data_IF_705144219793
#
_entry.id   IF_705144219793
#
_cell.length_a   1.000
_cell.length_b   1.000
_cell.length_c   1.000
_cell.angle_alpha   90.00
_cell.angle_beta   90.00
_cell.angle_gamma   90.00
#
_symmetry.space_group_name_H-M   'P 1'
#
loop_
_entity.id
_entity.type
_entity.pdbx_description
1 polymer ?
#
# COMPACT_ATOMS: atom_id res chain seq x y z
N UNK A 1 24.04 15.61 42.85
CA UNK A 1 22.77 14.96 42.04
C UNK A 1 21.98 14.00 42.76
N UNK A 2 20.91 14.14 42.92
CA UNK A 2 20.47 12.88 44.06
C UNK A 2 20.09 11.71 43.61
N UNK A 3 20.37 10.34 43.66
CA UNK A 3 20.19 9.38 43.22
C UNK A 3 19.04 8.79 42.95
N UNK A 4 17.77 9.49 43.42
CA UNK A 4 16.02 9.33 42.81
C UNK A 4 16.22 9.95 41.67
N UNK A 5 16.92 11.00 41.46
CA UNK A 5 16.87 12.01 40.27
C UNK A 5 16.88 11.44 39.28
N UNK A 6 18.37 10.18 39.19
CA UNK A 6 19.03 9.86 37.85
C UNK A 6 18.08 8.64 37.67
N UNK A 7 17.33 8.14 38.72
CA UNK A 7 16.41 7.14 38.10
C UNK A 7 15.12 7.43 37.71
N UNK A 8 14.12 8.50 37.87
CA UNK A 8 13.36 9.30 37.34
C UNK A 8 14.04 9.92 35.80
N UNK A 9 15.07 10.18 35.45
CA UNK A 9 15.84 10.97 34.35
C UNK A 9 15.76 9.42 33.33
N UNK A 10 15.96 8.81 33.71
CA UNK A 10 16.69 7.70 33.57
C UNK A 10 15.23 6.13 32.73
N UNK A 11 14.12 6.27 33.67
CA UNK A 11 12.55 6.26 33.11
C UNK A 11 12.14 6.96 32.69
N UNK A 12 12.31 8.22 32.82
CA UNK A 12 11.79 9.35 31.35
C UNK A 12 12.29 8.88 29.97
N UNK A 13 13.60 8.92 30.00
CA UNK A 13 14.87 8.61 28.33
C UNK A 13 14.62 7.10 28.17
N UNK A 14 14.10 6.03 28.79
CA UNK A 14 13.50 4.76 28.47
C UNK A 14 12.14 4.95 27.79
N UNK A 15 11.07 5.90 28.45
CA UNK A 15 9.57 6.14 28.11
C UNK A 15 10.08 6.93 26.51
N UNK A 16 10.47 7.70 26.31
CA UNK A 16 10.70 8.85 25.51
C UNK A 16 11.60 7.77 23.85
N UNK A 17 12.50 6.76 24.40
CA UNK A 17 12.57 6.37 23.25
C UNK A 17 11.97 4.70 22.75
N UNK A 18 11.29 4.62 23.58
CA UNK A 18 10.06 3.50 23.41
C UNK A 18 8.85 4.06 22.78
N UNK A 19 8.49 5.27 22.92
CA UNK A 19 7.68 5.44 21.77
C UNK A 19 7.96 6.51 20.12
N UNK A 20 9.36 6.63 20.30
CA UNK A 20 9.60 6.99 19.14
C UNK A 20 10.06 6.05 17.76
N UNK A 21 10.47 4.71 18.43
CA UNK A 21 10.95 3.64 17.46
C UNK A 21 9.35 2.62 17.01
N UNK A 22 8.71 3.18 17.29
CA UNK A 22 7.81 2.09 16.66
C UNK A 22 7.79 1.83 15.09
N UNK A 23 7.58 0.91 14.94
CA UNK A 23 7.92 0.35 13.56
C UNK A 23 7.12 1.18 12.46
N UNK A 24 7.23 1.38 11.14
CA UNK A 24 6.60 2.38 10.13
C UNK A 24 4.89 1.44 10.03
N UNK A 25 3.97 1.75 11.25
CA UNK A 25 3.22 0.86 11.21
C UNK A 25 2.45 0.64 9.83
N UNK A 26 1.84 -0.38 9.46
CA UNK A 26 1.02 -0.95 8.06
C UNK A 26 0.07 -0.14 7.99
N UNK A 27 -0.58 0.90 7.27
CA UNK A 27 -1.54 1.59 7.18
C UNK A 27 -2.62 0.40 6.40
N UNK A 28 -4.23 0.58 6.85
CA UNK A 28 -4.59 0.07 5.25
C UNK A 28 -6.05 0.24 5.57
N UNK A 29 -6.37 0.79 4.23
CA UNK A 29 -7.28 1.36 3.49
C UNK A 29 -8.65 -0.06 2.41
N UNK A 30 -9.80 0.73 2.48
CA UNK A 30 -10.73 -0.39 1.81
C UNK A 30 -10.66 1.02 0.47
N UNK A 31 -11.03 0.68 -0.59
CA UNK A 31 -11.00 0.97 -1.98
C UNK A 31 -12.26 0.33 -2.91
N UNK A 32 -12.95 0.56 -3.59
CA UNK A 32 -14.40 0.58 -4.37
C UNK A 32 -13.43 -0.04 -5.39
N UNK A 33 -14.06 -0.78 -6.44
CA UNK A 33 -12.82 -1.18 -7.36
C UNK A 33 -13.78 0.01 -8.58
N UNK A 34 -12.80 0.55 -8.93
CA UNK A 34 -12.50 1.89 -9.67
C UNK A 34 -12.58 2.68 -9.61
N UNK A 35 -12.35 3.34 -8.00
CA UNK A 35 -12.08 4.36 -7.30
C UNK A 35 -10.77 4.25 -6.93
N UNK A 36 -10.17 5.47 -6.10
CA UNK A 36 -9.07 5.91 -5.74
C UNK A 36 -9.03 6.62 -4.65
N UNK A 37 -7.78 6.65 -3.69
CA UNK A 37 -7.72 7.19 -2.58
C UNK A 37 -6.10 7.24 -2.55
N UNK A 38 -6.17 9.00 -1.98
CA UNK A 38 -5.16 9.76 -1.79
C UNK A 38 -4.79 9.05 -0.27
N UNK A 39 -3.24 8.89 -0.32
CA UNK A 39 -2.48 8.15 0.94
C UNK A 39 -1.47 9.15 1.13
N UNK A 40 -1.56 9.69 2.44
CA UNK A 40 -0.49 11.29 2.92
C UNK A 40 -0.48 12.25 2.22
N UNK A 41 0.58 13.03 1.71
CA UNK A 41 0.41 14.03 1.30
C UNK A 41 0.13 14.34 -0.44
N UNK A 42 0.96 12.94 -0.95
CA UNK A 42 0.62 13.06 -2.58
C UNK A 42 0.94 11.56 -3.65
N UNK A 43 0.61 11.05 -2.74
CA UNK A 43 0.71 9.35 -3.28
C UNK A 43 -1.08 9.29 -3.05
N UNK A 44 -1.25 8.72 -4.55
CA UNK A 44 -2.50 8.37 -4.66
C UNK A 44 -2.29 6.55 -4.95
N UNK A 45 -3.95 5.66 -3.98
CA UNK A 45 -3.92 4.33 -4.68
C UNK A 45 -5.33 4.09 -5.63
N UNK A 46 -5.21 3.52 -6.28
CA UNK A 46 -6.25 3.19 -7.18
C UNK A 46 -6.54 1.88 -7.49
N UNK A 47 -7.64 1.69 -7.95
CA UNK A 47 -8.13 0.11 -8.43
C UNK A 47 -8.46 0.22 -9.35
N UNK A 48 -8.69 -1.05 -9.93
CA UNK A 48 -9.19 -1.32 -11.40
C UNK A 48 -9.41 -2.38 -11.59
N UNK A 49 -10.40 -3.05 -12.97
CA UNK A 49 -10.69 -4.48 -13.32
C UNK A 49 -10.59 -4.43 -14.98
N UNK A 50 -9.55 -5.29 -14.93
CA UNK A 50 -9.62 -5.67 -16.61
C UNK A 50 -10.36 -6.69 -16.70
N UNK A 51 -11.28 -6.69 -18.29
CA UNK A 51 -12.28 -7.59 -17.73
C UNK A 51 -11.76 -8.66 -19.13
N UNK A 52 -10.84 -8.35 -20.00
CA UNK A 52 -10.13 -8.63 -20.88
C UNK A 52 -8.79 -8.07 -21.19
N UNK A 53 -7.91 -8.96 -22.01
CA UNK A 53 -6.23 -8.68 -22.24
C UNK A 53 -6.28 -7.40 -22.92
N UNK A 54 -6.20 -6.27 -22.44
CA UNK A 54 -5.03 -5.10 -23.58
C UNK A 54 -3.35 -4.94 -23.01
N UNK A 55 -3.63 -3.43 -22.18
CA UNK A 55 -2.59 -2.86 -21.24
C UNK A 55 -2.12 -3.89 -20.70
N UNK A 56 -3.05 -4.62 -19.67
CA UNK A 56 -2.50 -5.41 -18.45
C UNK A 56 -3.31 -7.27 -18.89
N UNK A 57 -2.78 -7.67 -18.75
CA UNK A 57 -3.78 -9.02 -18.91
C UNK A 57 -5.14 -9.10 -17.84
N UNK A 58 -5.93 -9.69 -18.21
CA UNK A 58 -7.40 -9.68 -17.51
C UNK A 58 -7.26 -10.17 -16.09
N UNK A 59 -7.47 -9.38 -15.51
CA UNK A 59 -7.40 -9.26 -13.85
C UNK A 59 -7.64 -7.95 -13.45
N UNK A 60 -7.91 -8.25 -11.79
CA UNK A 60 -7.95 -6.88 -11.00
C UNK A 60 -6.52 -6.22 -10.40
N UNK A 61 -6.24 -5.48 -10.67
CA UNK A 61 -4.89 -4.32 -10.36
C UNK A 61 -5.17 -3.30 -8.87
N UNK A 62 -4.18 -2.99 -8.02
CA UNK A 62 -3.80 -2.00 -7.38
C UNK A 62 -2.72 -1.07 -7.98
N UNK A 63 -2.98 0.32 -8.23
CA UNK A 63 -1.88 0.73 -8.49
C UNK A 63 -1.52 1.75 -7.21
N UNK A 64 -0.15 2.12 -7.10
CA UNK A 64 0.11 3.24 -5.88
C UNK A 64 1.74 4.20 -6.87
N UNK A 65 0.83 5.44 -6.65
CA UNK A 65 1.80 6.57 -7.21
C UNK A 65 1.65 7.82 -6.88
N UNK A 66 2.54 8.87 -7.31
CA UNK A 66 2.48 9.79 -7.20
C UNK A 66 1.48 11.23 -8.09
N UNK A 67 0.61 11.73 -7.53
CA UNK A 67 -0.24 12.57 -7.72
C UNK A 67 -0.48 13.52 -6.81
N UNK A 68 0.21 14.90 -7.97
CA UNK A 68 0.16 16.33 -7.31
C UNK A 68 -0.13 17.33 -8.28
N UNK A 69 -1.66 18.08 -7.63
CA UNK A 69 -2.49 18.89 -8.95
C UNK A 69 -1.86 19.67 -9.88
N UNK A 70 -0.75 20.18 -8.83
CA UNK A 70 -0.01 21.58 -9.81
C UNK A 70 1.41 21.19 -10.34
N UNK A 71 1.85 19.81 -10.38
CA UNK A 71 2.50 18.69 -10.62
C UNK A 71 2.82 17.85 -11.82
N UNK A 72 1.44 17.42 -11.88
CA UNK A 72 1.42 15.86 -12.41
C UNK A 72 1.22 15.00 -11.70
N UNK A 73 1.47 14.01 -12.44
CA UNK A 73 1.46 12.67 -12.10
C UNK A 73 2.81 11.89 -12.20
N UNK A 74 3.00 11.28 -11.33
CA UNK A 74 4.29 10.38 -11.75
C UNK A 74 3.63 8.87 -11.49
N UNK A 75 4.08 8.04 -12.71
CA UNK A 75 3.84 6.53 -12.20
C UNK A 75 4.77 5.87 -11.29
N UNK A 76 5.59 6.31 -10.49
CA UNK A 76 5.82 5.91 -8.88
C UNK A 76 5.93 6.53 -7.78
N UNK A 77 5.33 5.95 -7.07
CA UNK A 77 5.14 6.54 -5.90
C UNK A 77 6.23 7.23 -5.09
N UNK A 78 6.17 8.04 -4.52
CA UNK A 78 7.15 8.74 -3.98
C UNK A 78 7.39 8.55 -2.02
N UNK A 79 6.04 8.29 -1.31
CA UNK A 79 6.16 8.25 -0.27
C UNK A 79 5.74 6.31 0.42
N UNK A 80 5.01 5.99 -0.47
CA UNK A 80 3.78 4.87 0.41
C UNK A 80 4.64 3.61 -0.43
N UNK A 81 4.61 2.33 -0.03
CA UNK A 81 4.69 1.16 -1.13
C UNK A 81 3.87 -0.21 -0.16
N UNK A 82 3.32 -0.99 -1.44
CA UNK A 82 2.24 -1.98 -0.92
C UNK A 82 2.97 -2.44 -0.41
N UNK A 83 1.76 -3.49 0.61
CA UNK A 83 2.51 -4.83 1.37
C UNK A 83 1.46 -5.99 1.29
N UNK A 84 -0.15 -5.45 0.85
CA UNK A 84 -0.78 -6.71 0.51
C UNK A 84 -1.98 -6.07 -0.21
N UNK A 85 -2.56 -6.39 -0.96
CA UNK A 85 -3.94 -6.53 -1.58
C UNK A 85 -5.00 -7.74 -1.27
N UNK A 86 -5.94 -7.35 -0.56
CA UNK A 86 -7.45 -8.32 -0.70
C UNK A 86 -8.26 -8.04 -1.54
N UNK A 87 -8.82 -8.52 -2.43
CA UNK A 87 -9.83 -8.13 -3.60
C UNK A 87 -10.80 -9.09 -2.89
N UNK A 88 -12.20 -8.46 -2.80
CA UNK A 88 -13.40 -8.70 -2.51
C UNK A 88 -14.38 -9.39 -3.88
N UNK A 89 -14.82 -10.53 -4.31
CA UNK A 89 -15.66 -10.51 -5.47
C UNK A 89 -16.80 -11.28 -5.03
N UNK A 90 -17.94 -10.59 -5.63
CA UNK A 90 -19.24 -11.23 -5.62
C UNK A 90 -19.79 -11.55 -6.72
N UNK A 91 -20.77 -13.10 -6.45
CA UNK A 91 -21.48 -13.79 -7.91
C UNK A 91 -22.29 -13.17 -7.96
N UNK A 92 -23.16 -13.68 -8.88
CA UNK A 92 -24.29 -13.36 -9.08
C UNK A 92 -25.60 -13.64 -7.95
N UNK A 93 -24.99 -14.96 -7.42
CA UNK A 93 -25.78 -15.69 -6.00
C UNK A 93 -25.69 -14.42 -4.93
N UNK A 94 -24.89 -13.64 -4.88
CA UNK A 94 -24.54 -12.97 -3.76
C UNK A 94 -23.66 -13.67 -3.04
N UNK A 95 -22.92 -14.95 -3.08
CA UNK A 95 -21.58 -15.28 -2.54
C UNK A 95 -20.38 -14.63 -2.89
N UNK A 96 -19.38 -14.15 -1.48
CA UNK A 96 -18.62 -13.73 -1.73
C UNK A 96 -17.38 -14.23 -1.34
N UNK A 97 -16.04 -14.13 -2.47
CA UNK A 97 -14.68 -14.81 -2.02
C UNK A 97 -13.91 -13.67 -2.34
N UNK A 98 -12.87 -14.42 -1.34
CA UNK A 98 -11.42 -13.28 -1.34
C UNK A 98 -10.49 -13.86 -1.92
N UNK A 99 -9.39 -12.98 -2.37
CA UNK A 99 -8.38 -13.03 -3.07
C UNK A 99 -6.73 -12.53 -2.63
N UNK A 100 -6.07 -13.05 -1.79
CA UNK A 100 -5.07 -12.07 -1.49
C UNK A 100 -3.61 -11.85 -1.77
N UNK A 101 -3.09 -10.91 -2.40
CA UNK A 101 -1.87 -11.06 -3.04
C UNK A 101 -0.64 -10.23 -2.17
N UNK A 102 0.35 -10.73 -2.00
CA UNK A 102 1.45 -9.93 -1.26
C UNK A 102 2.67 -9.25 -2.53
N UNK A 103 3.27 -8.03 -2.50
CA UNK A 103 4.45 -8.10 -3.04
C UNK A 103 5.62 -9.46 -3.25
N UNK A 104 6.02 -9.39 -4.51
CA UNK A 104 7.43 -10.69 -5.05
C UNK A 104 8.43 -9.98 -5.34
N UNK A 105 8.34 -8.49 -6.15
CA UNK A 105 9.44 -8.20 -6.29
C UNK A 105 8.89 -6.99 -6.04
N UNK A 106 10.35 -5.96 -6.47
CA UNK A 106 10.16 -4.64 -6.58
C UNK A 106 8.89 -3.83 -7.55
N UNK A 107 8.51 -4.17 -8.41
CA UNK A 107 7.50 -4.20 -9.19
C UNK A 107 5.84 -3.93 -8.09
N UNK A 108 5.89 -5.23 -7.14
CA UNK A 108 5.32 -5.84 -7.39
C UNK A 108 4.93 -4.43 -5.20
N UNK A 109 5.93 -3.86 -5.21
CA UNK A 109 5.66 -2.16 -4.41
C UNK A 109 4.88 -1.40 -4.91
N UNK A 110 4.45 -1.34 -6.25
CA UNK A 110 4.04 -0.20 -6.70
C UNK A 110 2.74 -0.83 -7.36
N UNK A 111 2.68 -1.91 -7.81
CA UNK A 111 1.38 -2.52 -8.82
C UNK A 111 1.19 -4.08 -8.02
N UNK A 112 0.30 -4.12 -7.71
CA UNK A 112 -0.26 -5.86 -7.10
C UNK A 112 -1.79 -6.15 -8.17
N UNK A 113 -1.38 -7.06 -8.65
CA UNK A 113 -2.79 -7.79 -9.05
C UNK A 113 -2.98 -9.10 -8.90
N UNK A 114 -4.12 -9.27 -9.42
CA UNK A 114 -4.46 -10.59 -9.40
C UNK A 114 -5.51 -11.50 -10.86
N UNK A 115 -5.60 -12.54 -11.06
CA UNK A 115 -5.72 -12.58 -12.15
C UNK A 115 -7.48 -12.65 -12.16
N UNK A 116 -8.48 -12.52 -12.97
CA UNK A 116 -9.66 -12.49 -13.02
C UNK A 116 -10.13 -14.05 -12.74
N UNK A 117 -11.14 -13.75 -12.12
CA UNK A 117 -12.00 -14.57 -11.48
C UNK A 117 -13.16 -15.46 -12.10
N UNK A 118 -13.48 -16.42 -12.75
CA UNK A 118 -14.62 -16.94 -13.89
C UNK A 118 -15.62 -16.67 -13.16
N UNK A 119 -17.04 -16.08 -13.27
CA UNK A 119 -18.09 -15.97 -12.56
C UNK A 119 -18.47 -14.91 -11.47
N UNK A 120 -17.59 -14.78 -11.65
CA UNK A 120 -17.33 -13.33 -10.14
C UNK A 120 -17.09 -11.94 -10.19
N UNK A 121 -17.70 -10.76 -10.23
CA UNK A 121 -17.67 -9.36 -9.55
C UNK A 121 -16.72 -9.08 -9.08
N UNK A 122 -15.52 -8.10 -9.16
CA UNK A 122 -14.60 -7.33 -8.27
C UNK A 122 -15.47 -6.11 -7.54
N UNK A 123 -15.64 -5.63 -6.56
CA UNK A 123 -16.10 -4.85 -5.88
C UNK A 123 -15.78 -3.91 -5.16
N UNK A 124 -14.45 -4.66 -4.12
CA UNK A 124 -13.84 -3.50 -3.02
C UNK A 124 -12.17 -4.16 -3.23
N UNK A 125 -11.58 -3.81 -2.65
CA UNK A 125 -10.09 -4.04 -2.50
C UNK A 125 -9.60 -3.47 -0.47
N UNK A 126 -9.43 -4.50 -0.34
CA UNK A 126 -8.43 -3.92 1.23
C UNK A 126 -7.04 -4.01 0.52
N UNK A 127 -6.47 -2.89 0.75
CA UNK A 127 -4.86 -2.63 0.43
C UNK A 127 -4.38 -2.50 2.01
N UNK A 128 -3.16 -2.86 2.30
CA UNK A 128 -1.93 -2.46 3.31
C UNK A 128 -1.13 -2.01 2.68
N UNK A 129 -0.27 -0.76 3.10
CA UNK A 129 0.60 0.03 2.75
C UNK A 129 1.46 0.58 3.61
N UNK A 130 2.71 0.82 3.40
CA UNK A 130 3.63 1.43 4.62
C UNK A 130 4.55 2.61 3.63
N UNK A 131 4.84 3.80 4.72
CA UNK A 131 6.18 4.08 4.27
C UNK A 131 7.58 3.25 3.34
N UNK A 132 8.22 4.04 2.65
CA UNK A 132 8.66 3.25 2.19
C UNK A 132 10.17 3.34 2.98
N UNK A 133 11.07 2.67 3.08
CA UNK A 133 12.74 2.35 3.43
C UNK A 133 13.00 3.00 2.60
N UNK A 134 14.44 3.75 3.21
CA UNK A 134 15.42 4.37 2.32
C UNK A 134 15.98 3.36 0.77
N UNK A 135 15.80 2.29 1.68
CA UNK A 135 16.38 1.05 0.36
C UNK A 135 15.26 1.00 -1.11
N UNK A 136 13.89 1.13 -0.93
CA UNK A 136 12.42 1.04 -1.48
C UNK A 136 12.95 2.14 -2.08
N UNK A 137 13.07 3.40 -1.60
CA UNK A 137 12.68 4.24 -2.44
C UNK A 137 14.32 4.81 -3.40
N UNK A 138 15.45 4.01 -3.04
CA UNK A 138 16.31 4.45 -3.97
C UNK A 138 16.07 3.33 -4.91
N UNK A 139 15.39 2.15 -4.57
CA UNK A 139 15.50 1.47 -5.64
C UNK A 139 14.26 1.66 -6.45
N UNK A 140 13.17 2.10 -6.13
CA UNK A 140 12.32 2.74 -7.10
C UNK A 140 12.46 4.36 -7.62
N UNK A 141 12.98 5.00 -7.29
CA UNK A 141 13.44 6.14 -7.77
C UNK A 141 15.02 6.10 -8.99
N UNK A 142 15.59 5.03 -8.10
CA UNK A 142 16.81 5.11 -9.71
C UNK A 142 16.96 3.50 -10.25
N UNK A 143 15.87 3.20 -10.88
CA UNK A 143 16.32 1.61 -11.68
C UNK A 143 17.55 1.86 -12.07
N UNK A 144 18.57 0.90 -11.28
CA UNK A 144 19.47 0.58 -12.50
C UNK A 144 19.60 -0.23 -13.12
N UNK A 145 19.82 0.21 -14.29
CA UNK A 145 19.66 -0.58 -15.44
C UNK A 145 20.47 -1.84 -15.72
#
# INVERSE_FOLDING_TARGET
>A
MNKRTILILLVLAIAVLGFTMGPACAATTTIKMGKHKDVGSKDRILTFYQPKDAQNAKGVYAAIFYHDKKKGDDFRPHTYVFRKMTVYYKNKKGKVITRTVKPSNISGLMLLSTPKLSGYTPYKSKITYTKMTKKEKNVIMNPLF
#
